data_IF_773706602386
#
_entry.id   IF_773706602386
#
_cell.length_a   1.000
_cell.length_b   1.000
_cell.length_c   1.000
_cell.angle_alpha   90.00
_cell.angle_beta   90.00
_cell.angle_gamma   90.00
#
_symmetry.space_group_name_H-M   'P 1'
#
loop_
_entity.id
_entity.type
_entity.pdbx_description
1 polymer ?
#
# COMPACT_ATOMS: atom_id res chain seq x y z
N UNK A 1 14.72 7.87 -25.00
CA UNK A 1 13.44 7.62 -24.83
C UNK A 1 12.98 6.10 -25.04
N UNK A 2 14.19 5.41 -25.61
CA UNK A 2 13.51 4.01 -26.02
C UNK A 2 13.77 2.97 -24.49
N UNK A 3 14.29 3.47 -23.58
CA UNK A 3 14.91 2.82 -21.81
C UNK A 3 13.41 2.89 -21.34
N UNK A 4 12.89 4.08 -21.06
CA UNK A 4 12.33 4.18 -19.94
C UNK A 4 11.08 3.77 -20.03
N UNK A 5 10.51 3.60 -21.22
CA UNK A 5 9.30 2.72 -22.28
C UNK A 5 8.93 1.49 -21.54
N UNK A 6 10.40 0.79 -21.89
CA UNK A 6 10.86 -0.65 -21.78
C UNK A 6 10.52 -0.93 -20.15
N UNK A 7 10.74 0.35 -19.28
CA UNK A 7 10.45 -0.82 -17.86
C UNK A 7 9.62 -0.22 -17.42
N UNK A 8 8.51 0.91 -18.09
CA UNK A 8 6.99 1.13 -17.75
C UNK A 8 6.12 0.19 -18.21
N UNK A 9 6.37 -0.75 -19.16
CA UNK A 9 5.32 -2.26 -19.84
C UNK A 9 6.09 -3.08 -19.01
N UNK A 10 7.11 -3.14 -18.29
CA UNK A 10 7.48 -4.44 -17.89
C UNK A 10 6.82 -4.11 -15.43
N UNK A 11 6.54 -2.94 -15.75
CA UNK A 11 5.79 -2.62 -14.15
C UNK A 11 4.19 -3.04 -14.54
N UNK A 12 3.86 -2.70 -15.22
CA UNK A 12 2.35 -2.63 -15.66
C UNK A 12 1.86 -4.62 -15.83
N UNK A 13 2.94 -5.17 -16.73
CA UNK A 13 2.88 -6.35 -17.01
C UNK A 13 3.45 -7.42 -15.72
N UNK A 14 4.11 -6.67 -14.80
CA UNK A 14 4.51 -7.67 -13.18
C UNK A 14 3.03 -7.43 -12.72
N UNK A 15 2.41 -6.66 -12.53
CA UNK A 15 1.84 -6.18 -11.56
C UNK A 15 0.50 -6.94 -12.00
N UNK A 16 0.15 -6.94 -13.36
CA UNK A 16 -0.90 -8.07 -13.76
C UNK A 16 -1.15 -9.33 -13.77
N UNK A 17 0.39 -9.73 -13.72
CA UNK A 17 1.03 -10.99 -13.59
C UNK A 17 0.61 -11.58 -12.36
N UNK A 18 1.89 -11.11 -11.06
CA UNK A 18 2.36 -11.11 -9.87
C UNK A 18 1.09 -10.79 -8.91
N UNK A 19 0.86 -9.54 -9.10
CA UNK A 19 0.24 -8.48 -8.38
C UNK A 19 1.17 -7.59 -7.81
N UNK A 20 2.20 -7.75 -7.82
CA UNK A 20 3.40 -6.38 -6.98
C UNK A 20 4.87 -6.62 -7.58
N UNK A 21 5.29 -5.92 -7.29
CA UNK A 21 6.57 -5.02 -8.10
C UNK A 21 6.95 -4.53 -6.95
N UNK A 22 8.78 -4.54 -7.06
CA UNK A 22 9.80 -4.05 -6.12
C UNK A 22 10.52 -3.24 -6.73
N UNK A 23 10.33 -2.11 -6.77
CA UNK A 23 11.12 -0.49 -7.07
C UNK A 23 12.20 -0.55 -6.47
N UNK A 24 13.48 -0.95 -6.49
CA UNK A 24 14.92 -0.40 -5.93
C UNK A 24 15.01 0.69 -6.05
N UNK A 25 15.89 1.21 -5.04
CA UNK A 25 16.18 2.30 -4.99
C UNK A 25 15.34 3.76 -5.66
N UNK A 26 14.29 3.34 -5.21
CA UNK A 26 13.27 4.35 -5.87
C UNK A 26 13.63 5.83 -4.73
N UNK A 27 13.80 5.80 -3.48
CA UNK A 27 14.49 6.82 -2.86
C UNK A 27 15.59 7.25 -2.98
N UNK A 28 16.11 8.39 -3.49
CA UNK A 28 17.43 8.27 -2.56
C UNK A 28 18.03 8.82 -1.84
N UNK A 29 19.34 8.77 -1.46
CA UNK A 29 19.36 9.03 0.33
C UNK A 29 19.16 10.30 0.87
N UNK A 30 18.68 11.40 0.10
CA UNK A 30 18.65 12.61 0.30
C UNK A 30 16.91 12.68 0.38
N UNK A 31 16.65 12.17 -0.72
CA UNK A 31 14.50 11.69 -0.42
C UNK A 31 14.58 10.89 1.34
N UNK A 32 15.05 10.35 0.96
CA UNK A 32 14.67 9.06 2.06
C UNK A 32 14.98 9.60 3.76
N UNK A 33 16.20 11.08 3.32
CA UNK A 33 16.77 11.65 4.95
C UNK A 33 15.40 12.71 4.99
N UNK A 34 14.81 13.46 4.05
CA UNK A 34 13.82 14.31 4.07
C UNK A 34 12.40 13.70 5.05
N UNK A 35 11.88 12.40 4.07
CA UNK A 35 10.77 11.90 4.47
C UNK A 35 11.13 11.42 6.12
N UNK A 36 12.60 10.95 6.78
CA UNK A 36 12.96 10.56 7.92
C UNK A 36 12.33 11.80 9.16
N UNK A 37 12.72 12.66 8.39
CA UNK A 37 12.78 13.78 9.28
C UNK A 37 11.57 14.34 9.60
N UNK A 38 10.67 14.15 8.36
CA UNK A 38 9.33 14.53 8.54
C UNK A 38 8.31 13.34 9.44
N UNK A 39 8.95 12.36 9.45
CA UNK A 39 8.37 11.62 10.34
C UNK A 39 8.78 11.03 11.67
N UNK A 40 9.81 12.19 12.26
CA UNK A 40 10.41 12.24 13.46
C UNK A 40 9.20 12.22 14.66
N UNK A 41 8.02 13.52 14.42
CA UNK A 41 7.48 13.70 15.11
C UNK A 41 6.64 12.51 15.51
N UNK A 42 6.37 11.67 14.74
CA UNK A 42 6.04 10.32 15.39
C UNK A 42 6.53 9.33 16.04
N UNK A 43 6.57 10.15 17.66
CA UNK A 43 6.87 9.16 18.59
C UNK A 43 5.94 8.26 19.04
N UNK A 44 6.29 6.88 19.83
CA UNK A 44 5.90 6.02 20.26
C UNK A 44 4.38 5.45 19.62
N UNK A 45 4.26 5.96 18.50
CA UNK A 45 2.70 4.87 17.63
C UNK A 45 3.57 4.24 16.93
N UNK A 46 2.68 3.00 16.63
CA UNK A 46 2.92 1.97 15.70
C UNK A 46 1.86 1.95 14.52
N UNK A 47 0.86 2.44 14.62
CA UNK A 47 -0.06 3.08 13.38
C UNK A 47 -0.77 4.25 13.50
N UNK A 48 -0.22 4.96 12.80
CA UNK A 48 -1.04 6.45 12.30
C UNK A 48 -1.61 6.10 10.97
N UNK A 49 -2.96 6.46 11.16
CA UNK A 49 -3.86 6.87 9.88
C UNK A 49 -3.98 8.52 9.52
N UNK A 50 -3.96 8.30 8.55
CA UNK A 50 -4.59 9.75 7.38
C UNK A 50 -3.10 10.47 8.36
N UNK A 51 -2.02 9.71 7.70
CA UNK A 51 -0.95 10.15 8.06
C UNK A 51 0.05 11.45 7.73
N UNK A 52 -0.85 11.61 5.82
CA UNK A 52 -0.61 13.11 5.29
C UNK A 52 -1.44 13.79 5.54
N UNK A 53 -2.69 13.83 6.33
CA UNK A 53 -3.51 14.42 6.61
C UNK A 53 -3.17 15.45 8.20
N UNK A 54 -2.92 14.04 8.97
CA UNK A 54 -2.56 14.67 10.36
C UNK A 54 -0.78 14.91 10.50
N UNK A 55 -0.10 14.79 9.19
CA UNK A 55 1.42 14.97 9.46
C UNK A 55 2.01 15.57 7.98
N UNK A 56 1.62 16.97 7.68
CA UNK A 56 1.48 17.58 6.28
C UNK A 56 3.03 17.65 5.48
N UNK A 57 4.03 17.64 6.83
CA UNK A 57 5.50 17.86 6.50
C UNK A 57 5.93 16.46 5.70
N UNK A 58 5.13 14.89 5.73
CA UNK A 58 5.41 14.01 5.47
C UNK A 58 4.49 14.41 4.29
N UNK A 59 3.71 14.48 3.85
CA UNK A 59 2.96 14.88 2.66
C UNK A 59 4.20 15.68 1.41
N UNK A 60 4.71 16.82 2.00
CA UNK A 60 5.77 18.36 1.42
C UNK A 60 7.11 17.48 1.34
N UNK A 61 7.49 16.23 1.90
CA UNK A 61 8.74 15.27 2.15
C UNK A 61 8.62 14.19 0.40
N UNK A 62 7.59 13.98 0.10
CA UNK A 62 7.58 12.84 -0.68
C UNK A 62 7.90 13.19 -2.44
N UNK A 63 8.73 12.60 -3.19
CA UNK A 63 8.99 12.84 -4.34
C UNK A 63 7.62 12.33 -5.39
N UNK A 64 7.22 13.75 -5.21
CA UNK A 64 5.49 13.24 -6.03
C UNK A 64 5.80 13.29 -7.23
N UNK A 65 6.46 13.76 -8.07
CA UNK A 65 7.07 13.45 -9.40
C UNK A 65 7.36 12.01 -10.01
N UNK A 66 8.53 11.70 -8.86
CA UNK A 66 8.72 10.18 -9.03
C UNK A 66 7.39 8.97 -8.69
N UNK A 67 6.22 9.68 -7.89
CA UNK A 67 5.72 8.80 -7.27
C UNK A 67 4.50 8.20 -8.27
N UNK A 68 4.63 9.62 -8.83
CA UNK A 68 3.26 10.35 -10.52
C UNK A 68 3.80 9.40 -11.66
N UNK A 69 5.11 9.62 -11.94
CA UNK A 69 5.67 8.37 -13.03
C UNK A 69 5.64 7.31 -12.61
N UNK A 70 5.50 6.62 -11.37
CA UNK A 70 5.87 5.15 -11.22
C UNK A 70 4.25 4.72 -11.02
N UNK A 71 3.22 5.50 -10.98
CA UNK A 71 2.13 5.19 -10.92
C UNK A 71 1.47 5.30 -12.28
N UNK A 72 1.49 5.91 -13.03
CA UNK A 72 1.60 5.91 -14.58
C UNK A 72 2.02 4.70 -15.28
N UNK A 73 3.47 4.12 -14.67
CA UNK A 73 3.66 3.19 -15.30
C UNK A 73 2.93 1.82 -14.67
N UNK A 74 2.57 1.71 -13.74
CA UNK A 74 1.68 0.65 -13.53
C UNK A 74 0.37 0.92 -13.58
N UNK A 75 -0.18 1.54 -14.88
CA UNK A 75 -1.41 1.89 -15.39
C UNK A 75 -2.23 2.79 -14.79
N UNK A 76 -1.97 3.63 -14.06
CA UNK A 76 -2.82 4.30 -13.17
C UNK A 76 -2.57 5.52 -13.01
N UNK A 77 -3.56 6.73 -14.19
CA UNK A 77 -3.10 7.86 -14.41
C UNK A 77 -3.94 8.85 -13.71
N UNK A 78 -3.86 9.54 -13.41
CA UNK A 78 -4.68 10.94 -12.68
C UNK A 78 -5.43 10.34 -11.11
N UNK A 79 -4.29 9.09 -11.07
CA UNK A 79 -4.76 8.43 -9.61
C UNK A 79 -4.43 10.04 -8.10
N UNK A 80 -4.82 9.68 -7.55
CA UNK A 80 -5.68 10.60 -5.98
C UNK A 80 -4.86 9.59 -4.67
N UNK A 81 -4.13 9.67 -3.83
CA UNK A 81 -3.96 9.61 -2.67
C UNK A 81 -5.19 9.59 -1.87
N UNK A 82 -5.99 8.30 -1.36
CA UNK A 82 -7.16 7.96 -1.12
C UNK A 82 -6.85 6.98 0.02
N UNK A 83 -5.89 6.77 0.64
CA UNK A 83 -5.37 6.57 2.16
C UNK A 83 -3.92 6.53 2.16
N UNK A 84 -3.93 6.95 3.53
CA UNK A 84 -1.92 7.31 4.15
C UNK A 84 -1.70 6.15 5.67
N UNK A 85 -0.94 5.47 5.71
CA UNK A 85 -0.97 4.93 7.22
C UNK A 85 0.86 5.16 6.77
N UNK A 86 0.81 5.29 8.48
CA UNK A 86 2.37 4.75 9.05
C UNK A 86 2.73 3.88 9.51
N UNK A 87 3.45 2.64 9.42
CA UNK A 87 3.64 1.58 9.94
C UNK A 87 4.94 1.47 10.99
N UNK A 88 4.96 1.30 12.12
CA UNK A 88 6.49 0.96 12.72
C UNK A 88 6.38 0.03 13.97
N UNK A 89 7.13 -1.01 13.35
CA UNK A 89 7.51 -2.16 13.64
C UNK A 89 8.17 -2.31 14.41
N UNK A 90 8.60 -2.28 15.83
CA UNK A 90 9.74 -2.41 16.72
C UNK A 90 9.24 -3.74 17.98
N UNK A 91 10.27 -3.23 18.94
CA UNK A 91 10.18 -4.69 19.73
C UNK A 91 9.54 -4.48 21.08
N UNK A 92 8.98 -3.03 20.63
CA UNK A 92 7.55 -2.28 22.03
C UNK A 92 5.93 -3.32 21.15
N UNK A 93 6.19 -2.83 19.88
CA UNK A 93 5.52 -3.13 18.86
C UNK A 93 5.59 -4.20 17.75
N UNK A 94 4.80 -5.88 18.34
CA UNK A 94 5.52 -6.81 17.33
C UNK A 94 4.68 -7.43 16.92
N UNK A 95 3.77 -7.37 16.13
CA UNK A 95 2.38 -7.84 15.66
C UNK A 95 2.54 -8.95 14.59
N UNK A 96 1.61 -9.79 14.59
CA UNK A 96 1.38 -10.60 13.16
C UNK A 96 0.27 -10.28 12.25
N UNK A 97 0.52 -10.26 11.60
CA UNK A 97 -0.61 -9.81 10.28
C UNK A 97 -0.49 -11.15 9.64
N UNK A 98 -2.14 -12.02 9.63
CA UNK A 98 -2.00 -13.40 9.22
C UNK A 98 -2.49 -12.96 8.03
N UNK A 99 -2.49 -14.06 7.13
CA UNK A 99 -3.05 -13.45 5.99
C UNK A 99 -4.38 -13.30 5.18
N UNK A 100 -4.24 -12.22 4.53
CA UNK A 100 -5.36 -11.46 4.19
C UNK A 100 -5.62 -10.38 3.09
N UNK A 101 -6.17 -10.15 2.45
CA UNK A 101 -6.23 -9.19 1.12
C UNK A 101 -6.75 -7.87 1.59
N UNK A 102 -6.30 -6.76 1.41
CA UNK A 102 -7.46 -5.44 1.38
C UNK A 102 -8.53 -5.09 0.53
N UNK A 103 -9.52 -5.27 1.71
CA UNK A 103 -10.66 -5.30 1.14
C UNK A 103 -11.56 -4.21 1.39
N UNK A 104 -11.17 -3.13 2.27
CA UNK A 104 -12.15 -1.82 2.18
C UNK A 104 -11.55 -0.92 1.97
N UNK A 105 -12.14 0.20 1.75
CA UNK A 105 -11.77 1.42 1.06
C UNK A 105 -12.40 2.24 2.56
N UNK A 106 -11.37 3.79 2.63
CA UNK A 106 -12.13 5.13 3.73
C UNK A 106 -12.97 5.67 2.79
N UNK A 107 -13.83 5.90 3.57
CA UNK A 107 -15.13 6.96 2.84
C UNK A 107 -15.55 8.00 3.48
N UNK A 108 -16.35 8.96 3.50
CA UNK A 108 -16.11 10.25 4.11
C UNK A 108 -17.72 9.80 5.15
N UNK A 109 -18.93 8.89 4.39
CA UNK A 109 -19.58 8.62 5.46
C UNK A 109 -20.35 7.52 4.87
N UNK A 110 -20.85 6.98 5.62
CA UNK A 110 -21.71 5.53 5.49
C UNK A 110 -22.82 6.03 4.49
N UNK A 111 -23.60 4.81 3.11
CA UNK A 111 -24.61 5.43 2.47
C UNK A 111 -25.10 3.87 2.38
N UNK A 112 -26.10 3.63 1.82
CA UNK A 112 -26.54 2.80 1.43
C UNK A 112 -26.78 2.65 0.26
N UNK A 113 -25.56 1.80 -0.38
CA UNK A 113 -25.01 1.68 -1.89
C UNK A 113 -24.83 -0.25 -2.17
N UNK A 114 -25.65 -0.21 -3.30
CA UNK A 114 -25.34 -1.45 -4.42
C UNK A 114 -24.16 -1.95 -4.84
N UNK A 115 -23.67 -3.13 -4.03
CA UNK A 115 -22.17 -3.56 -3.69
C UNK A 115 -21.09 -3.29 -2.90
N UNK A 116 -21.84 -2.18 -1.78
CA UNK A 116 -21.32 -1.64 -1.11
C UNK A 116 -21.48 -2.81 0.51
N UNK A 117 -20.52 -3.07 1.36
CA UNK A 117 -21.24 -3.86 2.40
C UNK A 117 -20.03 -3.84 3.60
N UNK A 118 -20.25 -4.34 4.90
CA UNK A 118 -19.52 -4.37 6.08
C UNK A 118 -18.65 -3.01 6.45
N UNK A 119 -20.19 -2.18 6.55
CA UNK A 119 -19.48 -0.93 7.59
C UNK A 119 -18.92 -1.58 8.57
N UNK A 120 -17.86 -0.33 8.73
CA UNK A 120 -16.96 -0.19 10.18
C UNK A 120 -16.84 0.90 9.69
N UNK A 121 -16.54 1.43 11.40
CA UNK A 121 -15.80 3.08 11.99
C UNK A 121 -14.28 3.12 12.79
N UNK A 122 -13.74 3.33 12.08
CA UNK A 122 -12.51 3.17 13.19
C UNK A 122 -11.40 4.66 12.84
N UNK A 123 -10.99 5.29 14.27
CA UNK A 123 -10.80 6.64 14.42
C UNK A 123 -11.55 7.85 13.76
N UNK A 124 -12.78 7.28 13.57
CA UNK A 124 -14.10 8.28 13.18
C UNK A 124 -14.02 8.29 11.35
N UNK A 125 -13.51 7.64 11.20
CA UNK A 125 -13.31 7.18 9.54
C UNK A 125 -14.37 6.02 9.59
N UNK A 126 -14.88 6.27 7.91
CA UNK A 126 -16.17 4.90 7.38
C UNK A 126 -15.12 3.95 6.65
N UNK A 127 -15.45 2.66 7.15
CA UNK A 127 -14.48 1.84 6.04
C UNK A 127 -15.80 1.14 5.31
N UNK A 128 -15.84 0.67 4.71
CA UNK A 128 -16.46 -0.38 3.49
C UNK A 128 -15.81 -1.38 2.86
N UNK A 129 -16.39 -2.15 2.76
CA UNK A 129 -15.86 -3.53 1.42
C UNK A 129 -16.64 -3.09 0.38
N UNK A 130 -15.94 -2.50 -1.10
CA UNK A 130 -17.10 -1.69 -2.34
C UNK A 130 -16.68 -2.92 -3.15
N UNK A 131 -17.44 -2.97 -4.18
CA UNK A 131 -17.43 -3.42 -5.46
C UNK A 131 -16.00 -4.13 -6.00
N UNK A 132 -15.44 -4.90 -6.01
CA UNK A 132 -14.18 -5.80 -6.76
C UNK A 132 -13.50 -4.66 -7.71
N UNK A 133 -14.22 -4.42 -8.22
CA UNK A 133 -13.78 -3.34 -9.68
C UNK A 133 -13.33 -2.22 -9.07
N UNK A 134 -13.90 -1.32 -7.98
CA UNK A 134 -12.86 -0.22 -7.25
C UNK A 134 -11.45 -0.85 -7.05
N UNK A 135 -11.52 -2.49 -6.03
CA UNK A 135 -10.05 -2.32 -5.46
C UNK A 135 -9.51 -2.95 -7.00
N UNK A 136 -9.94 -3.72 -7.82
CA UNK A 136 -8.88 -3.68 -9.00
C UNK A 136 -8.25 -2.18 -9.84
N UNK A 137 -8.97 -1.17 -9.59
CA UNK A 137 -8.21 0.18 -9.97
C UNK A 137 -7.53 0.46 -9.04
N UNK A 138 -7.17 0.31 -7.76
CA UNK A 138 -6.47 0.65 -6.73
C UNK A 138 -4.85 0.41 -6.96
N UNK A 139 -3.77 1.17 -6.41
CA UNK A 139 -2.77 0.15 -6.41
C UNK A 139 -2.22 0.94 -4.66
N UNK A 140 -1.65 0.25 -4.19
CA UNK A 140 -0.81 0.64 -2.87
C UNK A 140 0.64 0.56 -3.07
N UNK A 141 1.26 1.48 -2.87
CA UNK A 141 2.64 1.84 -2.73
C UNK A 141 3.20 1.79 -1.04
N UNK A 142 3.87 0.94 -0.65
CA UNK A 142 4.82 0.65 0.66
C UNK A 142 6.35 1.22 -0.03
N UNK A 143 6.51 2.18 0.73
CA UNK A 143 7.87 2.87 1.02
C UNK A 143 8.53 2.72 2.42
N UNK A 144 9.65 1.86 1.69
CA UNK A 144 10.56 0.76 2.86
C UNK A 144 11.52 2.25 3.51
N UNK A 145 11.36 2.74 4.91
CA UNK A 145 11.72 3.56 5.41
C UNK A 145 13.19 2.94 6.13
N UNK A 146 13.15 1.83 6.23
CA UNK A 146 14.61 1.07 6.87
C UNK A 146 14.72 -0.21 5.97
N UNK A 147 15.81 -1.10 5.92
CA UNK A 147 15.74 -2.69 5.79
C UNK A 147 14.94 -3.50 6.21
N UNK A 148 14.08 -4.14 4.97
CA UNK A 148 13.08 -5.51 5.50
C UNK A 148 13.48 -7.01 4.55
N UNK A 149 13.58 -7.45 5.66
CA UNK A 149 13.57 -9.52 5.57
C UNK A 149 12.95 -10.10 6.57
N UNK A 150 13.21 -11.32 6.44
CA UNK A 150 12.71 -12.81 7.08
C UNK A 150 12.88 -12.41 8.45
N UNK A 151 13.69 -11.74 8.80
CA UNK A 151 14.61 -11.34 10.31
C UNK A 151 13.20 -10.39 11.20
N UNK A 152 13.17 -9.18 10.28
CA UNK A 152 12.22 -8.08 10.94
C UNK A 152 10.44 -7.95 10.07
N UNK A 153 10.66 -9.08 9.76
CA UNK A 153 8.75 -9.68 9.39
C UNK A 153 8.44 -8.85 8.11
N UNK A 154 9.25 -8.82 6.96
CA UNK A 154 9.22 -8.25 5.87
C UNK A 154 7.75 -8.91 5.40
N UNK A 155 7.20 -8.22 4.05
CA UNK A 155 6.04 -8.53 4.26
C UNK A 155 6.09 -9.69 3.17
N UNK A 156 5.09 -10.92 3.14
CA UNK A 156 5.30 -11.93 2.27
C UNK A 156 4.11 -11.82 1.73
N UNK A 157 4.13 -12.29 0.72
CA UNK A 157 3.16 -12.26 -0.64
C UNK A 157 3.01 -13.58 -1.36
N UNK A 158 1.87 -14.17 -2.08
CA UNK A 158 1.28 -15.09 -2.89
C UNK A 158 1.55 -14.43 -4.36
N UNK A 159 1.98 -15.05 -5.11
CA UNK A 159 2.16 -14.24 -6.28
C UNK A 159 0.84 -14.76 -7.35
N UNK A 160 0.35 -13.39 -7.56
CA UNK A 160 -0.97 -14.18 -8.66
C UNK A 160 -2.02 -14.30 -8.01
N UNK A 161 -2.24 -13.96 -6.85
CA UNK A 161 -3.18 -14.16 -5.93
C UNK A 161 -4.44 -13.16 -5.93
N UNK A 162 -4.16 -12.15 -6.70
CA UNK A 162 -5.38 -11.17 -6.85
C UNK A 162 -6.19 -11.49 -7.58
N UNK A 163 -5.71 -11.93 -8.82
CA UNK A 163 -6.45 -12.44 -9.69
C UNK A 163 -8.04 -13.36 -9.30
N UNK A 164 -7.85 -13.89 -8.18
CA UNK A 164 -8.85 -14.66 -7.73
C UNK A 164 -10.08 -13.82 -7.03
N UNK A 165 -9.93 -12.41 -7.08
CA UNK A 165 -10.69 -11.50 -6.54
C UNK A 165 -10.99 -11.80 -5.19
N UNK A 166 -12.20 -11.58 -4.17
CA UNK A 166 -11.84 -11.63 -2.90
C UNK A 166 -12.11 -13.03 -2.56
N UNK A 167 -11.19 -13.05 -1.56
CA UNK A 167 -10.72 -14.44 -1.15
C UNK A 167 -11.57 -14.77 0.58
N UNK A 168 -12.37 -15.32 0.65
CA UNK A 168 -12.72 -15.24 2.44
C UNK A 168 -13.08 -16.46 3.00
N UNK A 169 -12.82 -16.49 4.36
CA UNK A 169 -13.69 -17.91 5.16
C UNK A 169 -12.81 -19.08 4.50
N UNK A 170 -13.18 -20.14 3.97
CA UNK A 170 -13.10 -21.41 4.01
C UNK A 170 -12.39 -21.40 2.50
N UNK A 171 -12.66 -20.55 1.67
CA UNK A 171 -11.96 -20.10 0.40
C UNK A 171 -10.32 -19.63 0.37
N UNK A 172 -10.33 -19.02 1.33
CA UNK A 172 -9.09 -18.29 1.51
C UNK A 172 -8.06 -19.37 2.14
N UNK A 173 -8.85 -20.17 3.00
CA UNK A 173 -7.91 -21.32 3.79
C UNK A 173 -7.43 -22.21 2.71
N UNK A 174 -8.18 -22.64 1.89
CA UNK A 174 -8.07 -23.42 0.76
C UNK A 174 -7.34 -22.73 -0.02
N UNK A 175 -7.38 -21.84 -0.69
CA UNK A 175 -6.51 -21.22 -1.57
C UNK A 175 -4.78 -21.27 -0.79
N UNK A 176 -4.40 -20.79 0.35
CA UNK A 176 -3.27 -20.77 0.65
C UNK A 176 -2.86 -22.21 1.07
N UNK A 177 -3.27 -23.40 1.39
CA UNK A 177 -3.13 -24.82 1.30
C UNK A 177 -2.95 -25.24 0.32
N UNK A 178 -3.29 -24.71 -0.93
CA UNK A 178 -2.72 -25.46 -2.21
C UNK A 178 -2.26 -24.42 -2.96
N UNK A 179 -1.40 -23.36 -2.34
CA UNK A 179 -0.34 -22.19 -3.11
C UNK A 179 0.83 -23.08 -3.33
N UNK A 180 1.40 -22.80 -4.29
CA UNK A 180 3.13 -23.39 -4.49
C UNK A 180 3.74 -22.97 -3.60
N UNK A 181 4.98 -23.68 -3.30
CA UNK A 181 5.77 -22.63 -2.62
C UNK A 181 6.38 -21.48 -3.56
N UNK A 182 6.69 -21.80 -4.52
CA UNK A 182 7.03 -21.08 -5.74
C UNK A 182 6.36 -19.84 -5.77
N UNK A 183 5.07 -19.26 -5.40
CA UNK A 183 4.23 -18.53 -5.82
C UNK A 183 4.40 -17.85 -4.10
N UNK A 184 5.21 -18.04 -3.32
CA UNK A 184 5.28 -17.20 -1.60
C UNK A 184 6.64 -16.62 -2.19
N UNK A 185 6.48 -15.33 -1.79
CA UNK A 185 7.82 -14.24 -1.90
C UNK A 185 7.55 -13.65 -0.92
N UNK A 186 8.79 -13.32 0.04
CA UNK A 186 9.36 -12.68 0.78
C UNK A 186 9.61 -11.23 0.49
N UNK A 187 9.18 -10.14 0.19
CA UNK A 187 9.61 -8.98 -0.17
C UNK A 187 10.79 -7.89 0.86
N UNK A 188 11.66 -8.81 0.61
CA UNK A 188 13.11 -7.78 1.11
C UNK A 188 13.22 -6.81 0.13
N UNK A 189 13.69 -5.42 1.05
CA UNK A 189 13.59 -4.48 0.58
C UNK A 189 14.75 -3.68 1.63
N UNK A 190 15.98 -2.77 0.86
CA UNK A 190 16.30 -2.15 1.32
C UNK A 190 15.48 -0.70 1.73
N UNK A 191 16.48 0.19 2.73
CA UNK A 191 15.54 1.88 3.00
C UNK A 191 15.53 2.75 1.90
N UNK A 192 14.51 2.98 1.27
CA UNK A 192 14.35 3.93 0.18
C UNK A 192 13.70 3.14 -0.95
N UNK A 193 13.77 1.77 -0.89
CA UNK A 193 12.92 0.84 -2.21
C UNK A 193 11.63 0.98 -1.83
N UNK A 194 10.71 0.81 -3.04
CA UNK A 194 9.37 0.63 -2.76
C UNK A 194 8.43 0.26 -3.11
N UNK A 195 7.38 -0.79 -2.81
CA UNK A 195 6.78 -1.87 -3.52
C UNK A 195 5.37 -1.61 -3.53
N UNK A 196 5.43 -1.95 -4.65
CA UNK A 196 3.91 -1.63 -5.54
C UNK A 196 3.01 -3.18 -5.37
N UNK A 197 1.60 -2.97 -5.11
CA UNK A 197 0.93 -3.96 -5.13
C UNK A 197 -0.44 -3.83 -5.11
N UNK A 198 -1.49 -4.93 -5.58
CA UNK A 198 -2.61 -4.87 -5.95
C UNK A 198 -3.11 -4.79 -4.73
N UNK A 199 -4.45 -4.28 -3.91
CA UNK A 199 -4.95 -4.82 -2.93
C UNK A 199 -5.55 -5.93 -2.88
N UNK A 200 -5.93 -6.75 -3.99
CA UNK A 200 -6.29 -8.17 -3.46
C UNK A 200 -5.43 -8.62 -3.44
N UNK A 201 -3.83 -8.81 -4.00
CA UNK A 201 -2.78 -9.59 -3.55
C UNK A 201 -3.40 -10.03 -1.81
N UNK A 202 -2.77 -11.20 -2.22
CA UNK A 202 -2.76 -12.05 -0.51
C UNK A 202 -1.37 -11.89 0.41
N UNK A 203 -1.55 -11.19 1.10
CA UNK A 203 -0.16 -10.62 1.80
C UNK A 203 -0.15 -11.02 3.20
N UNK A 204 0.74 -11.08 4.41
CA UNK A 204 1.41 -11.31 5.64
C UNK A 204 2.22 -10.73 6.06
N UNK A 205 2.47 -10.66 7.61
CA UNK A 205 3.98 -10.25 7.81
C UNK A 205 4.41 -10.87 9.14
N UNK A 206 4.73 -11.86 9.51
CA UNK A 206 5.03 -12.72 11.13
C UNK A 206 5.31 -11.75 12.11
N UNK A 207 6.05 -12.02 13.36
CA UNK A 207 6.12 -11.17 13.96
C UNK A 207 7.85 -10.94 13.80
N UNK A 208 8.63 -10.13 13.97
CA UNK A 208 9.94 -10.42 14.03
C UNK A 208 10.82 -10.51 14.70
N UNK A 209 11.77 -11.26 14.69
CA UNK A 209 12.64 -12.14 15.34
C UNK A 209 13.98 -11.41 16.01
N UNK A 210 14.08 -10.29 15.80
CA UNK A 210 14.86 -9.55 15.87
C UNK A 210 14.45 -8.26 16.55
N UNK A 211 15.08 -7.48 17.45
CA UNK A 211 14.46 -6.30 17.42
C UNK A 211 14.87 -4.91 16.94
N UNK A 212 15.16 -5.45 15.55
CA UNK A 212 15.26 -4.20 14.36
C UNK A 212 14.25 -3.57 13.96
N UNK A 213 13.94 -1.75 14.28
CA UNK A 213 13.11 -1.20 13.88
C UNK A 213 12.40 -1.46 12.23
N UNK A 214 11.36 -1.62 11.85
CA UNK A 214 10.71 -2.04 10.79
C UNK A 214 9.36 -0.50 10.18
N UNK A 215 9.69 0.40 9.88
CA UNK A 215 9.05 1.41 9.32
C UNK A 215 8.94 1.80 7.96
N UNK A 216 7.31 1.51 7.74
CA UNK A 216 6.68 1.63 6.11
C UNK A 216 5.85 3.05 6.16
N UNK A 217 6.00 3.70 5.24
CA UNK A 217 5.00 4.76 4.95
C UNK A 217 4.32 4.16 3.67
N UNK A 218 2.38 3.70 4.16
CA UNK A 218 1.73 2.80 3.36
C UNK A 218 1.05 4.16 2.43
N UNK A 219 0.90 3.99 0.99
CA UNK A 219 0.24 4.77 0.59
C UNK A 219 -1.17 4.02 -0.49
N UNK A 220 -2.51 4.73 -0.59
CA UNK A 220 -3.59 3.81 -1.62
C UNK A 220 -3.93 4.43 -2.31
N UNK A 221 -3.89 4.64 -3.80
CA UNK A 221 -4.38 5.27 -4.83
C UNK A 221 -4.96 4.88 -5.79
N UNK A 222 -5.45 5.87 -6.21
CA UNK A 222 -6.76 5.32 -6.85
C UNK A 222 -7.31 6.50 -7.83
N UNK A 223 -7.93 6.53 -9.02
CA UNK A 223 -8.27 7.40 -10.21
C UNK A 223 -9.72 7.24 -10.46
N UNK A 224 -10.60 6.30 -9.77
CA UNK A 224 -11.93 5.90 -9.24
C UNK A 224 -12.19 6.76 -8.77
N UNK A 225 -14.19 7.28 -9.44
CA UNK A 225 -14.62 8.27 -8.60
C UNK A 225 -15.69 7.76 -7.78
N UNK A 226 -15.92 7.67 -6.76
CA UNK A 226 -16.64 7.04 -5.96
C UNK A 226 -18.34 7.61 -6.13
N UNK A 227 -19.58 6.69 -6.18
CA UNK A 227 -20.55 6.66 -6.28
C UNK A 227 -21.07 8.00 -5.34
N UNK A 228 -22.24 8.82 -5.56
CA UNK A 228 -22.86 9.84 -4.75
C UNK A 228 -23.78 8.90 -3.65
N UNK A 229 -23.33 9.52 -2.41
CA UNK A 229 -23.05 10.53 -1.83
C UNK A 229 -21.31 10.36 -1.34
N UNK A 230 -20.83 9.31 -1.13
CA UNK A 230 -19.37 8.46 -0.65
C UNK A 230 -18.37 9.27 -1.48
N UNK A 231 -17.53 9.88 -0.35
CA UNK A 231 -15.83 10.34 -1.39
C UNK A 231 -15.29 9.52 -0.49
N UNK A 232 -14.45 9.55 -1.33
CA UNK A 232 -12.55 9.43 -0.56
C UNK A 232 -12.50 9.94 0.83
N UNK A 233 -12.41 9.27 1.89
CA UNK A 233 -12.27 10.26 3.23
C UNK A 233 -10.35 11.15 2.81
N UNK A 234 -9.59 10.43 2.24
CA UNK A 234 -8.48 11.13 2.18
C UNK A 234 -8.53 11.70 0.70
N UNK A 235 -9.02 12.27 -0.23
CA UNK A 235 -8.79 12.78 -1.75
C UNK A 235 -8.07 13.57 -1.46
N UNK A 236 -6.82 13.71 -1.32
CA UNK A 236 -5.84 14.78 -1.75
C UNK A 236 -5.25 14.31 -3.05
N UNK A 237 -5.45 15.89 -4.01
CA UNK A 237 -5.08 16.07 -4.84
C UNK A 237 -3.41 15.55 -4.99
N UNK A 238 -2.67 14.40 -5.52
CA UNK A 238 -1.12 14.93 -5.71
C UNK A 238 -1.12 16.43 -6.43
N UNK A 239 -0.42 17.56 -5.69
CA UNK A 239 -0.03 18.84 -6.19
C UNK A 239 0.91 18.30 -6.63
N UNK A 240 1.50 18.30 -8.21
CA UNK A 240 2.74 18.65 -8.77
C UNK A 240 3.11 20.39 -8.64
N UNK A 241 3.40 20.71 -7.87
CA UNK A 241 3.48 21.92 -8.11
C UNK A 241 4.50 22.70 -9.45
N UNK A 242 3.91 23.00 -9.72
CA UNK A 242 3.82 24.03 -11.56
C UNK A 242 5.22 24.83 -11.09
N UNK A 243 6.18 25.32 -10.69
CA UNK A 243 7.07 26.24 -10.72
C UNK A 243 7.79 26.40 -12.43
#
# INVERSE_FOLDING_TARGET
MSAALADYQSISQTLASQGFVILRGFLDHAELARLEQACRPIINEYGVRQVLQTHPDIALSLPWQKILSALVAAGISAAKTVRSLYFNKNAAHNWLVPWHQDMTICVSQKAELAGYGKWTLKNDVHHVEPPTEVLDQMLTMRIAMDAANHENAALKVLAGSHRHGKLKGAQLDAYIEKAPDADMHICTMQAGDVLLMKPLLLHASDKAVNASQRRVLHLEFSATVLPAPILWAEAAQISGHTN
#
